data_IF_924722498398
#
_entry.id   IF_924722498398
#
_cell.length_a   1.000
_cell.length_b   1.000
_cell.length_c   1.000
_cell.angle_alpha   90.00
_cell.angle_beta   90.00
_cell.angle_gamma   90.00
#
_symmetry.space_group_name_H-M   'P 1'
#
loop_
_entity.id
_entity.type
_entity.pdbx_description
1 polymer ?
#
# COMPACT_ATOMS: atom_id res chain seq x y z
N UNK A 1 4.84 -2.84 -80.68
CA UNK A 1 5.74 -1.98 -79.55
C UNK A 1 5.79 -3.38 -78.48
N UNK A 2 6.71 -4.46 -78.34
CA UNK A 2 6.86 -5.35 -77.39
C UNK A 2 7.82 -4.87 -76.31
N UNK A 3 7.28 -4.38 -75.14
CA UNK A 3 8.24 -4.07 -73.96
C UNK A 3 8.83 -5.06 -73.75
N UNK A 4 10.44 -5.38 -73.84
CA UNK A 4 10.69 -6.74 -73.06
C UNK A 4 10.86 -6.38 -71.34
N UNK A 5 10.31 -7.15 -70.49
CA UNK A 5 10.24 -6.86 -69.18
C UNK A 5 11.65 -7.94 -68.89
N UNK A 6 12.74 -7.24 -68.37
CA UNK A 6 13.95 -7.73 -67.99
C UNK A 6 13.68 -8.41 -66.60
N UNK A 7 12.35 -9.61 -66.91
CA UNK A 7 12.66 -10.60 -65.80
C UNK A 7 13.78 -11.17 -65.00
N UNK A 8 14.95 -10.31 -64.36
CA UNK A 8 15.98 -10.47 -63.63
C UNK A 8 15.28 -11.30 -62.36
N UNK A 9 15.95 -12.65 -62.02
CA UNK A 9 15.33 -13.32 -60.90
C UNK A 9 16.79 -12.96 -59.99
N UNK A 10 16.49 -13.28 -58.64
CA UNK A 10 17.29 -12.68 -57.69
C UNK A 10 18.41 -13.60 -57.49
N UNK A 11 19.78 -13.54 -57.71
CA UNK A 11 20.95 -14.39 -57.14
C UNK A 11 20.31 -15.04 -55.95
N UNK A 12 21.41 -16.25 -55.59
CA UNK A 12 21.41 -16.97 -54.42
C UNK A 12 22.19 -16.38 -53.58
N UNK A 13 23.54 -15.37 -53.70
CA UNK A 13 23.92 -14.53 -52.98
C UNK A 13 23.26 -13.36 -52.48
N UNK A 14 22.76 -12.45 -53.29
CA UNK A 14 21.24 -11.55 -52.41
C UNK A 14 20.54 -12.17 -51.66
N UNK A 15 20.28 -13.58 -52.00
CA UNK A 15 18.88 -13.76 -50.74
C UNK A 15 19.64 -14.58 -49.30
N UNK A 16 20.98 -14.79 -49.49
CA UNK A 16 21.72 -15.30 -48.20
C UNK A 16 21.96 -13.58 -47.69
N UNK A 17 22.57 -12.63 -48.25
CA UNK A 17 22.40 -11.51 -47.62
C UNK A 17 21.60 -10.94 -46.76
N UNK A 18 19.92 -11.04 -47.97
CA UNK A 18 18.63 -10.54 -47.23
C UNK A 18 18.53 -11.06 -45.82
N UNK A 19 18.78 -12.61 -45.82
CA UNK A 19 18.20 -13.81 -44.94
C UNK A 19 19.45 -13.05 -43.39
N UNK A 20 20.11 -12.96 -43.90
CA UNK A 20 21.48 -12.53 -42.81
C UNK A 20 21.48 -11.28 -41.89
N UNK A 21 20.99 -10.06 -42.83
CA UNK A 21 20.37 -8.58 -42.38
C UNK A 21 18.98 -8.46 -41.76
N UNK A 22 18.10 -9.84 -42.45
CA UNK A 22 16.44 -10.53 -41.62
C UNK A 22 17.05 -10.90 -40.75
N UNK A 23 18.10 -11.92 -40.18
CA UNK A 23 17.98 -12.10 -38.96
C UNK A 23 18.69 -11.26 -37.80
N UNK A 24 19.61 -10.61 -38.54
CA UNK A 24 20.34 -9.22 -37.57
C UNK A 24 19.19 -8.75 -36.80
N UNK A 25 18.69 -8.33 -37.92
CA UNK A 25 16.83 -7.30 -37.12
C UNK A 25 16.32 -8.09 -36.63
N UNK A 26 15.55 -8.80 -36.81
CA UNK A 26 15.18 -9.75 -35.83
C UNK A 26 15.22 -10.06 -34.58
N UNK A 27 16.68 -10.37 -34.96
CA UNK A 27 17.46 -10.46 -33.03
C UNK A 27 17.87 -9.27 -32.46
N UNK A 28 17.84 -7.62 -33.18
CA UNK A 28 17.78 -6.41 -32.19
C UNK A 28 16.46 -6.31 -31.94
N UNK A 29 15.37 -6.55 -32.72
CA UNK A 29 13.74 -6.13 -32.26
C UNK A 29 13.20 -7.34 -31.40
N UNK A 30 14.14 -8.53 -31.53
CA UNK A 30 13.41 -9.44 -29.93
C UNK A 30 14.01 -8.68 -28.95
N UNK A 31 15.37 -8.06 -29.06
CA UNK A 31 16.09 -7.75 -27.46
C UNK A 31 15.23 -6.08 -26.81
N UNK A 32 15.00 -5.31 -27.56
CA UNK A 32 14.01 -4.06 -27.51
C UNK A 32 12.37 -4.64 -27.04
N UNK A 33 11.90 -5.55 -27.40
CA UNK A 33 10.88 -6.27 -27.03
C UNK A 33 10.60 -6.46 -25.50
N UNK A 34 12.10 -7.64 -25.00
CA UNK A 34 12.38 -8.10 -23.88
C UNK A 34 12.92 -7.03 -22.65
N UNK A 35 13.76 -6.27 -23.24
CA UNK A 35 13.88 -4.93 -22.48
C UNK A 35 12.41 -4.30 -21.85
N UNK A 36 11.71 -3.64 -22.72
CA UNK A 36 10.81 -3.68 -22.98
C UNK A 36 9.13 -3.87 -21.71
N UNK A 37 9.50 -5.23 -22.10
CA UNK A 37 8.28 -6.26 -21.06
C UNK A 37 9.34 -6.21 -19.63
N UNK A 38 10.38 -5.99 -19.84
CA UNK A 38 10.70 -6.16 -18.25
C UNK A 38 10.30 -4.97 -17.79
N UNK A 39 10.64 -3.73 -18.35
CA UNK A 39 10.22 -2.44 -17.95
C UNK A 39 9.03 -2.07 -17.53
N UNK A 40 7.73 -2.48 -18.41
CA UNK A 40 6.60 -2.46 -18.04
C UNK A 40 6.21 -3.13 -16.60
N UNK A 41 6.84 -4.22 -16.58
CA UNK A 41 6.38 -5.45 -15.05
C UNK A 41 6.76 -4.80 -14.35
N UNK A 42 7.96 -3.88 -14.37
CA UNK A 42 8.84 -2.84 -12.59
C UNK A 42 7.94 -1.95 -12.96
N UNK A 43 7.25 -1.22 -13.84
CA UNK A 43 6.37 0.34 -13.73
C UNK A 43 4.85 -0.76 -13.01
N UNK A 44 4.50 -1.93 -13.23
CA UNK A 44 3.31 -2.47 -12.70
C UNK A 44 3.46 -2.70 -11.86
N UNK A 45 4.44 -3.36 -10.88
CA UNK A 45 4.47 -3.68 -9.95
C UNK A 45 4.92 -2.14 -8.70
N UNK A 46 5.47 -1.23 -9.52
CA UNK A 46 5.61 0.28 -8.65
C UNK A 46 4.39 0.58 -8.51
N UNK A 47 3.04 0.75 -9.45
CA UNK A 47 1.89 1.43 -9.59
C UNK A 47 1.49 0.83 -8.46
N UNK A 48 1.11 -0.72 -8.52
CA UNK A 48 0.37 -1.57 -7.56
C UNK A 48 0.64 -1.25 -6.25
N UNK A 49 2.57 -1.39 -6.02
CA UNK A 49 2.53 -1.08 -4.48
C UNK A 49 2.29 0.81 -3.97
N UNK A 50 2.21 1.62 -4.78
CA UNK A 50 1.82 3.19 -4.82
C UNK A 50 0.37 3.11 -4.24
N UNK A 51 -0.47 2.07 -4.82
CA UNK A 51 -1.79 2.16 -5.01
C UNK A 51 -2.12 1.27 -3.80
N UNK A 52 -1.84 0.33 -3.43
CA UNK A 52 -2.09 -0.51 -1.94
C UNK A 52 -1.35 0.21 -0.81
N UNK A 53 -0.26 1.07 -0.72
CA UNK A 53 0.05 1.58 0.25
C UNK A 53 -0.95 3.55 0.55
N UNK A 54 -1.19 3.31 -0.91
CA UNK A 54 -2.39 4.56 -0.87
C UNK A 54 -3.87 4.86 0.09
N UNK A 55 -4.37 3.53 -0.38
CA UNK A 55 -5.47 2.75 0.07
C UNK A 55 -5.62 2.64 1.39
N UNK A 56 -4.57 1.86 1.73
CA UNK A 56 -3.91 1.58 3.34
C UNK A 56 -4.27 2.85 3.96
N UNK A 57 -3.49 3.68 3.68
CA UNK A 57 -3.40 5.29 4.17
C UNK A 57 -4.59 5.61 4.37
N UNK A 58 -5.73 5.70 3.81
CA UNK A 58 -6.77 6.46 3.39
C UNK A 58 -7.14 5.64 3.92
N UNK A 59 -7.95 4.57 4.45
CA UNK A 59 -8.70 3.73 5.44
C UNK A 59 -8.03 4.38 6.97
N UNK A 60 -6.97 4.09 7.16
CA UNK A 60 -6.47 4.49 8.37
C UNK A 60 -6.54 5.63 8.44
N UNK A 61 -6.55 7.02 7.82
CA UNK A 61 -6.90 8.29 8.36
C UNK A 61 -7.98 8.26 8.50
N UNK A 62 -9.14 7.78 7.78
CA UNK A 62 -9.98 7.92 8.09
C UNK A 62 -11.01 7.05 9.33
N UNK A 63 -10.37 5.88 9.30
CA UNK A 63 -11.20 5.53 11.00
C UNK A 63 -10.08 6.02 11.57
N UNK A 64 -8.97 6.49 11.75
CA UNK A 64 -8.06 6.99 13.64
C UNK A 64 -8.67 8.36 13.34
N UNK A 65 -9.20 9.15 12.27
CA UNK A 65 -10.04 10.56 12.44
C UNK A 65 -11.38 10.44 13.46
N UNK A 66 -11.64 9.56 13.21
CA UNK A 66 -13.04 9.19 14.39
C UNK A 66 -12.80 8.09 15.64
N UNK A 67 -11.71 7.87 15.89
CA UNK A 67 -10.90 7.65 16.80
C UNK A 67 -11.36 8.50 18.70
N UNK A 68 -12.13 8.05 19.45
CA UNK A 68 -12.88 8.59 20.63
C UNK A 68 -14.44 9.00 20.44
N UNK A 69 -14.90 8.71 19.04
CA UNK A 69 -16.51 9.15 18.81
C UNK A 69 -17.45 8.45 19.79
N UNK A 70 -17.57 9.02 20.65
CA UNK A 70 -18.92 8.36 21.95
C UNK A 70 -19.81 9.61 22.39
N UNK A 71 -20.90 9.41 21.31
CA UNK A 71 -21.79 9.83 20.98
C UNK A 71 -23.15 10.46 22.41
N UNK A 72 -22.56 9.18 23.11
CA UNK A 72 -23.65 9.35 24.44
C UNK A 72 -22.51 9.29 25.62
N UNK A 73 -21.30 9.87 25.35
CA UNK A 73 -20.69 9.84 26.60
C UNK A 73 -20.56 8.48 27.67
N UNK A 74 -20.43 7.07 27.47
CA UNK A 74 -20.94 6.23 28.12
C UNK A 74 -19.66 5.08 28.13
N UNK A 75 -19.31 5.12 26.95
CA UNK A 75 -18.69 4.36 25.76
C UNK A 75 -17.40 4.37 26.50
N UNK A 76 -16.72 5.83 26.70
CA UNK A 76 -15.17 6.03 27.68
C UNK A 76 -14.06 5.55 26.10
N UNK A 77 -14.70 5.89 24.65
CA UNK A 77 -13.88 5.46 23.60
C UNK A 77 -12.61 6.36 23.48
N UNK A 78 -11.89 5.99 22.71
CA UNK A 78 -10.04 6.57 22.64
C UNK A 78 -9.30 5.62 22.16
N UNK A 79 -8.05 6.50 22.31
CA UNK A 79 -6.83 5.47 22.38
C UNK A 79 -6.41 4.89 23.29
N UNK A 80 -6.54 3.59 22.86
CA UNK A 80 -6.00 2.33 23.94
C UNK A 80 -4.42 2.20 24.09
N UNK A 81 -4.37 1.93 23.10
CA UNK A 81 -2.58 2.21 22.60
C UNK A 81 -1.82 2.87 21.39
N UNK A 82 -0.90 3.02 22.34
CA UNK A 82 -0.24 4.57 21.23
C UNK A 82 1.02 3.98 21.58
N UNK A 83 1.34 2.70 20.34
CA UNK A 83 2.93 2.00 20.07
C UNK A 83 3.20 2.43 18.89
N UNK A 84 4.83 2.69 19.00
CA UNK A 84 5.27 2.97 17.33
C UNK A 84 4.91 2.37 16.40
N UNK A 85 4.81 0.81 16.29
CA UNK A 85 4.16 0.18 15.36
C UNK A 85 2.92 -0.33 15.67
N UNK A 86 1.89 -0.14 16.25
CA UNK A 86 0.74 -0.43 16.34
C UNK A 86 -0.33 0.32 16.71
N UNK A 87 -0.93 0.46 16.61
CA UNK A 87 -2.54 1.47 16.92
C UNK A 87 -3.57 0.77 17.76
N UNK A 88 -4.30 1.01 18.79
CA UNK A 88 -5.44 0.49 19.24
C UNK A 88 -6.25 1.66 19.71
N UNK A 89 -7.23 2.19 18.85
CA UNK A 89 -8.72 2.80 19.34
C UNK A 89 -9.84 2.28 19.11
N UNK A 90 -10.85 3.12 19.57
CA UNK A 90 -12.28 2.78 19.98
C UNK A 90 -13.22 3.83 19.75
N UNK A 91 -14.37 3.59 19.00
CA UNK A 91 -15.21 4.45 18.72
C UNK A 91 -16.63 3.80 18.97
N UNK A 92 -17.31 4.86 19.36
CA UNK A 92 -18.72 3.92 19.53
C UNK A 92 -19.30 4.82 18.30
N UNK A 93 -20.13 3.33 17.26
CA UNK A 93 -20.69 4.03 15.73
C UNK A 93 -22.20 3.19 15.56
N UNK A 94 -22.26 1.92 16.28
CA UNK A 94 -23.11 0.74 15.88
C UNK A 94 -23.82 0.62 17.23
N UNK A 95 -24.94 -0.47 17.22
CA UNK A 95 -25.35 -1.40 17.99
C UNK A 95 -25.63 -2.28 17.97
N UNK A 96 -25.35 -3.75 18.89
CA UNK A 96 -26.02 -4.85 19.05
C UNK A 96 -26.64 -5.13 18.26
N UNK A 97 -27.76 -4.56 18.28
CA UNK A 97 -29.07 -4.96 17.13
C UNK A 97 -29.00 -4.37 15.59
N UNK A 98 -27.93 -3.82 15.62
CA UNK A 98 -27.83 -3.37 13.51
C UNK A 98 -28.34 -2.05 13.50
N UNK A 99 -28.65 -1.35 14.56
CA UNK A 99 -28.72 0.12 14.06
C UNK A 99 -27.42 0.88 13.70
N UNK A 100 -27.48 1.73 12.66
CA UNK A 100 -26.62 2.60 12.75
C UNK A 100 -26.27 3.57 13.68
N UNK A 101 -26.53 3.12 14.93
CA UNK A 101 -26.43 4.32 16.16
C UNK A 101 -25.54 3.49 17.41
N UNK A 102 -24.59 4.60 17.82
CA UNK A 102 -24.27 4.18 19.70
C UNK A 102 -25.56 3.96 20.46
N UNK A 103 -24.55 2.52 21.00
CA UNK A 103 -25.14 2.02 22.25
C UNK A 103 -24.54 2.48 23.21
N UNK A 104 -23.58 3.27 23.52
CA UNK A 104 -22.92 3.56 24.58
C UNK A 104 -21.66 2.55 25.49
N UNK A 105 -21.17 1.58 24.15
CA UNK A 105 -20.37 0.98 24.33
C UNK A 105 -19.40 0.31 23.30
N UNK A 106 -18.00 -0.39 23.21
CA UNK A 106 -16.86 -0.21 22.70
C UNK A 106 -16.78 -1.40 21.96
N UNK A 107 -18.01 -2.50 22.36
CA UNK A 107 -17.58 -4.23 21.85
C UNK A 107 -18.16 -4.37 20.72
N UNK A 108 -18.93 -3.77 19.81
CA UNK A 108 -19.62 -4.02 18.26
C UNK A 108 -18.42 -4.09 17.29
N UNK A 109 -18.78 -4.55 16.46
CA UNK A 109 -17.55 -4.64 14.60
C UNK A 109 -17.47 -3.29 14.51
N UNK A 110 -16.12 -3.71 14.26
CA UNK A 110 -15.56 -1.73 13.87
C UNK A 110 -15.73 -0.67 14.89
N UNK A 111 -15.84 -1.59 16.26
CA UNK A 111 -15.38 -0.27 17.27
C UNK A 111 -13.87 -0.30 17.90
N UNK A 112 -13.65 -1.36 18.18
CA UNK A 112 -12.46 -1.72 18.43
C UNK A 112 -11.44 -1.80 17.41
N UNK A 113 -10.46 -0.81 16.81
CA UNK A 113 -9.80 -1.48 16.04
C UNK A 113 -8.55 -0.87 15.94
N UNK A 114 -8.07 -2.74 15.54
CA UNK A 114 -6.30 -2.34 15.59
C UNK A 114 -5.65 -2.25 14.35
N UNK A 115 -4.72 -1.42 14.16
CA UNK A 115 -3.54 -1.24 13.33
C UNK A 115 -2.31 -1.52 13.91
N UNK A 116 -1.52 -2.49 12.97
CA UNK A 116 -0.47 -3.27 13.77
C UNK A 116 0.37 -3.88 12.08
N UNK A 117 1.90 -4.05 11.85
CA UNK A 117 2.03 -4.77 11.07
C UNK A 117 2.08 -6.56 11.73
N UNK A 118 2.01 -7.19 10.92
CA UNK A 118 2.29 -9.20 11.48
C UNK A 118 2.60 -9.58 10.05
N UNK A 119 3.24 -10.86 10.00
CA UNK A 119 3.82 -11.33 8.92
C UNK A 119 3.30 -12.99 8.84
N UNK A 120 2.82 -12.91 8.04
CA UNK A 120 2.53 -14.70 7.35
C UNK A 120 2.93 -14.76 5.82
N UNK A 121 2.96 -16.40 5.85
CA UNK A 121 3.77 -17.02 4.97
C UNK A 121 5.04 -15.84 4.48
N UNK A 122 5.51 -15.54 5.31
CA UNK A 122 6.99 -14.70 5.02
C UNK A 122 6.64 -12.96 4.34
N UNK A 123 5.92 -13.25 3.95
CA UNK A 123 5.55 -11.64 3.47
C UNK A 123 4.95 -10.72 4.83
N UNK A 124 5.56 -9.80 5.34
CA UNK A 124 5.03 -8.81 5.80
C UNK A 124 3.99 -7.81 5.54
N UNK A 125 3.12 -7.24 6.62
CA UNK A 125 1.69 -6.99 6.44
C UNK A 125 1.26 -6.10 7.32
N UNK A 126 0.18 -4.93 6.63
CA UNK A 126 -0.13 -4.27 7.88
C UNK A 126 -1.41 -4.82 7.49
N UNK A 127 -1.82 -5.12 8.47
CA UNK A 127 -3.37 -5.40 9.15
C UNK A 127 -4.20 -5.14 9.91
N UNK A 128 -5.32 -4.95 10.01
CA UNK A 128 -6.16 -4.07 10.90
C UNK A 128 -7.26 -5.51 11.68
N UNK A 129 -7.58 -5.17 12.74
CA UNK A 129 -8.80 -5.60 13.30
C UNK A 129 -9.73 -5.38 13.31
N UNK A 130 -11.03 -5.36 13.30
CA UNK A 130 -12.46 -4.65 13.56
C UNK A 130 -13.37 -4.94 14.80
N UNK A 131 -12.20 -6.01 16.17
CA UNK A 131 -12.84 -6.10 17.45
C UNK A 131 -11.16 -6.67 17.66
N UNK A 132 -11.92 -6.74 19.04
CA UNK A 132 -10.43 -7.04 20.03
C UNK A 132 -10.49 -8.39 20.02
N UNK A 133 -11.53 -9.52 19.62
CA UNK A 133 -10.75 -10.78 19.36
C UNK A 133 -11.05 -11.36 18.37
N UNK A 134 -11.23 -10.15 17.01
CA UNK A 134 -11.32 -10.84 16.00
C UNK A 134 -10.27 -11.07 14.98
N UNK A 135 -10.00 -11.83 14.12
CA UNK A 135 -8.73 -12.18 13.22
C UNK A 135 -8.35 -10.80 12.98
N UNK A 136 -7.05 -10.97 12.70
CA UNK A 136 -6.04 -9.70 11.52
C UNK A 136 -6.23 -9.69 9.95
N UNK A 137 -6.89 -8.94 9.50
CA UNK A 137 -7.19 -9.10 7.94
C UNK A 137 -6.13 -8.01 7.39
N UNK A 138 -5.66 -8.25 6.49
CA UNK A 138 -4.27 -7.78 5.69
C UNK A 138 -5.66 -6.38 4.74
N UNK A 139 -4.59 -5.35 4.92
CA UNK A 139 -5.20 -4.16 3.68
C UNK A 139 -3.86 -3.64 3.17
N UNK A 140 -2.51 -4.38 3.28
CA UNK A 140 -1.57 -4.15 2.82
C UNK A 140 -0.23 -4.89 2.55
N UNK A 141 -0.32 -5.44 1.22
CA UNK A 141 0.96 -6.34 1.77
C UNK A 141 2.70 -5.91 1.46
N UNK A 142 3.31 -6.84 1.54
CA UNK A 142 5.03 -6.05 1.29
C UNK A 142 5.22 -4.89 2.18
N UNK A 143 4.72 -5.06 3.70
CA UNK A 143 4.89 -3.54 4.11
C UNK A 143 6.44 -3.72 4.46
N UNK A 144 6.99 -2.55 4.82
CA UNK A 144 8.58 -2.61 5.01
C UNK A 144 8.70 -2.18 6.40
N UNK A 145 8.12 -0.96 6.64
CA UNK A 145 7.77 -0.31 8.30
C UNK A 145 6.46 0.34 8.54
N UNK A 146 5.98 0.49 9.45
CA UNK A 146 4.87 0.97 9.52
C UNK A 146 5.43 1.79 11.10
N UNK A 147 5.22 3.55 11.00
CA UNK A 147 5.50 3.86 12.21
C UNK A 147 4.35 5.11 12.40
N UNK A 148 3.92 5.12 13.97
CA UNK A 148 3.08 6.27 14.52
C UNK A 148 4.58 7.08 15.67
N UNK A 149 3.65 8.32 15.26
CA UNK A 149 4.29 9.23 16.22
C UNK A 149 2.71 9.86 16.77
N UNK A 150 3.11 10.39 17.72
CA UNK A 150 2.25 10.98 18.45
C UNK A 150 2.25 12.48 19.51
N UNK A 151 1.49 13.28 19.17
CA UNK A 151 1.44 14.27 19.52
C UNK A 151 0.27 15.15 20.48
N UNK A 152 1.13 16.17 21.37
CA UNK A 152 0.24 16.80 22.54
C UNK A 152 -0.79 18.08 21.64
N UNK A 153 -1.57 18.76 22.48
CA UNK A 153 -2.08 19.94 22.13
C UNK A 153 -1.01 21.31 21.83
N UNK A 154 0.18 20.93 22.46
CA UNK A 154 1.06 21.97 22.13
C UNK A 154 1.92 21.57 21.01
N UNK A 155 2.07 20.48 20.48
CA UNK A 155 2.63 19.62 19.65
C UNK A 155 3.82 19.06 19.54
N UNK A 156 3.99 18.60 21.25
CA UNK A 156 5.29 18.27 21.90
C UNK A 156 4.91 16.73 21.34
N UNK A 157 5.82 15.87 21.43
CA UNK A 157 5.47 14.16 21.52
C UNK A 157 5.16 13.88 22.55
N UNK A 158 3.61 12.82 22.76
CA UNK A 158 3.77 12.03 23.69
C UNK A 158 3.40 10.99 23.89
N UNK A 159 3.94 9.90 24.85
CA UNK A 159 3.22 8.61 25.31
C UNK A 159 1.72 8.44 25.82
N UNK A 160 1.12 9.62 26.41
CA UNK A 160 -0.06 9.30 27.54
C UNK A 160 -1.24 9.33 26.33
N UNK A 161 -2.10 8.42 26.33
CA UNK A 161 -2.81 7.97 24.98
C UNK A 161 -4.19 9.41 25.42
N UNK A 162 -4.41 9.78 26.76
CA UNK A 162 -5.23 10.49 27.04
C UNK A 162 -4.88 12.37 26.52
N UNK A 163 -3.59 12.22 26.46
CA UNK A 163 -3.08 13.69 25.56
C UNK A 163 -2.82 13.66 24.31
N UNK A 164 -3.25 12.29 23.68
CA UNK A 164 -2.85 12.69 22.31
C UNK A 164 -3.59 13.46 21.14
N UNK A 165 -3.26 14.25 20.64
CA UNK A 165 -4.58 15.60 19.68
C UNK A 165 -3.92 15.08 18.10
N UNK A 166 -2.81 14.78 17.77
CA UNK A 166 -2.42 14.70 16.59
C UNK A 166 -1.20 13.50 16.72
N UNK A 167 -1.75 12.70 15.65
CA UNK A 167 -1.09 11.39 15.06
C UNK A 167 -0.32 11.12 13.38
N UNK A 168 0.91 11.22 13.39
CA UNK A 168 1.79 11.35 12.06
C UNK A 168 1.93 9.52 11.83
N UNK A 169 1.42 9.19 11.02
CA UNK A 169 1.77 7.53 10.44
C UNK A 169 2.70 8.30 9.27
N UNK A 170 3.61 6.78 9.49
CA UNK A 170 4.48 6.83 8.19
C UNK A 170 4.70 5.07 7.72
N UNK A 171 4.19 4.35 6.45
CA UNK A 171 4.29 3.53 5.71
C UNK A 171 5.08 3.37 4.77
N UNK A 172 5.87 2.39 4.63
CA UNK A 172 7.03 2.39 3.58
C UNK A 172 6.34 0.69 2.94
N UNK A 173 6.24 0.79 2.04
CA UNK A 173 6.10 -0.33 1.12
C UNK A 173 7.29 -0.90 0.34
N UNK A 174 7.42 -1.92 -0.54
CA UNK A 174 8.03 -2.22 -1.19
C UNK A 174 7.49 -3.37 -2.38
N UNK A 175 7.91 -3.17 -3.71
CA UNK A 175 7.74 -3.92 -4.46
C UNK A 175 7.55 -5.44 -4.15
N UNK A 176 6.53 -6.40 -4.69
CA UNK A 176 6.78 -7.84 -4.40
C UNK A 176 8.14 -8.47 -5.13
N UNK A 177 8.49 -8.26 -6.34
CA UNK A 177 9.54 -8.79 -6.47
C UNK A 177 10.64 -8.26 -6.80
N UNK A 178 11.84 -8.34 -6.36
CA UNK A 178 13.66 -7.69 -6.58
C UNK A 178 13.35 -7.16 -8.46
N UNK A 179 14.02 -6.19 -8.62
CA UNK A 179 14.20 -5.29 -9.80
C UNK A 179 16.01 -5.90 -9.92
N UNK A 180 16.37 -6.33 -10.80
CA UNK A 180 17.67 -7.31 -10.88
C UNK A 180 18.40 -6.05 -11.42
N UNK A 181 18.15 -4.62 -11.73
CA UNK A 181 18.73 -3.58 -12.38
C UNK A 181 18.54 -2.70 -11.46
N UNK A 182 18.11 -3.03 -10.01
CA UNK A 182 18.25 -2.45 -8.87
C UNK A 182 18.93 -2.72 -8.02
N UNK A 183 19.75 -1.96 -7.65
CA UNK A 183 21.34 -2.61 -6.75
C UNK A 183 20.73 -1.94 -5.06
N UNK A 184 19.68 -1.24 -4.80
CA UNK A 184 19.62 -0.40 -3.80
C UNK A 184 18.32 -1.68 -2.95
N UNK A 185 18.87 -1.84 -1.60
CA UNK A 185 17.72 -2.25 -0.89
C UNK A 185 17.23 -3.69 -1.02
N UNK A 186 18.29 -4.65 -1.97
CA UNK A 186 17.92 -5.73 -2.10
C UNK A 186 17.57 -5.70 -3.48
N UNK A 187 17.25 -4.99 -4.18
CA UNK A 187 16.86 -4.79 -5.94
C UNK A 187 15.26 -4.51 -5.67
N UNK A 188 14.72 -4.14 -4.18
CA UNK A 188 13.67 -4.09 -4.24
C UNK A 188 13.31 -2.68 -4.24
N UNK A 189 12.32 -1.73 -4.90
CA UNK A 189 11.63 -0.53 -4.99
C UNK A 189 10.68 -0.35 -4.09
N UNK A 190 10.81 1.16 -3.04
CA UNK A 190 10.36 0.93 -1.84
C UNK A 190 9.64 2.65 -2.32
N UNK A 191 8.52 2.96 -1.42
CA UNK A 191 7.74 3.76 -1.27
C UNK A 191 6.98 3.97 -0.32
N UNK A 192 7.32 5.62 0.65
CA UNK A 192 6.91 5.94 1.73
C UNK A 192 6.07 6.85 1.95
N UNK A 193 4.80 6.56 2.33
CA UNK A 193 3.60 7.77 2.33
C UNK A 193 3.45 7.96 4.10
N UNK A 194 3.51 9.43 3.60
CA UNK A 194 3.25 9.99 5.77
C UNK A 194 2.20 10.68 5.73
N UNK A 195 1.17 10.40 6.10
CA UNK A 195 0.03 11.45 6.51
C UNK A 195 0.07 12.01 8.22
N UNK A 196 -0.57 12.72 8.51
CA UNK A 196 -0.62 13.66 9.71
C UNK A 196 -2.42 13.86 10.12
N UNK A 197 -2.84 13.49 11.24
CA UNK A 197 -4.08 13.24 11.40
C UNK A 197 -4.46 13.75 12.75
N UNK A 198 -5.39 15.02 12.48
CA UNK A 198 -6.06 15.48 14.31
C UNK A 198 -7.28 14.63 14.02
N UNK A 199 -7.68 13.49 15.35
CA UNK A 199 -8.70 13.06 15.31
C UNK A 199 -9.89 14.30 16.00
N UNK A 200 -10.65 14.42 15.89
CA UNK A 200 -12.00 15.18 15.91
C UNK A 200 -12.38 14.83 17.32
N UNK A 201 -12.59 13.63 17.89
CA UNK A 201 -13.31 13.33 19.21
C UNK A 201 -12.49 13.12 20.47
N UNK A 202 -11.19 13.27 20.09
CA UNK A 202 -10.06 13.39 21.21
C UNK A 202 -10.12 15.02 22.15
N UNK A 203 -10.27 14.68 23.42
CA UNK A 203 -10.19 15.99 24.26
C UNK A 203 -11.40 17.23 24.33
N UNK A 204 -12.43 16.59 23.86
CA UNK A 204 -14.20 17.20 23.94
C UNK A 204 -14.46 16.42 25.65
#
# INVERSE_FOLDING_TARGET
>A
MRTNRNDGGFTLVELMIALSVGLILIGAMYGVCAMQSRSFAVQEQVAEMQQNARAAMDMMTREIRMAGHDPLKTAGAGIVTAGDHSIVFTRDITSTYGADAADGDTADPNEYVTYQLYTTSGIQKLGRKSQQTAAIQPIAEHVQSLGFAYYDAGGATTATTADIRRIKIAVTVRTAMADPDYTSNGGYRTYTLTSAITPRNLGL
#
